data_IF_405974698289
#
_entry.id   IF_405974698289
#
_cell.length_a   1.000
_cell.length_b   1.000
_cell.length_c   1.000
_cell.angle_alpha   90.00
_cell.angle_beta   90.00
_cell.angle_gamma   90.00
#
_symmetry.space_group_name_H-M   'P 1'
#
loop_
_entity.id
_entity.type
_entity.pdbx_description
1 polymer ?
#
# COMPACT_ATOMS: atom_id res chain seq x y z
N UNK A 1 -49.08 -90.26 6.43
CA UNK A 1 -49.81 -88.80 6.66
C UNK A 1 -49.14 -88.17 7.02
N UNK A 2 -48.92 -86.70 6.12
CA UNK A 2 -48.64 -85.19 6.68
C UNK A 2 -47.64 -85.66 8.09
N UNK A 3 -46.66 -84.36 8.06
CA UNK A 3 -46.11 -83.36 7.25
C UNK A 3 -45.41 -82.65 7.99
N UNK A 4 -43.94 -82.01 7.54
CA UNK A 4 -43.33 -80.67 8.19
C UNK A 4 -43.00 -80.30 9.53
N UNK A 5 -41.94 -79.28 9.36
CA UNK A 5 -40.60 -78.73 9.20
C UNK A 5 -39.22 -78.55 10.30
N UNK A 6 -38.61 -78.74 10.30
CA UNK A 6 -37.04 -78.33 10.47
C UNK A 6 -37.27 -76.68 10.67
N UNK A 7 -37.08 -75.89 12.17
CA UNK A 7 -36.84 -74.39 12.42
C UNK A 7 -35.35 -73.86 12.18
N UNK A 8 -35.18 -73.63 11.36
CA UNK A 8 -33.66 -73.19 11.09
C UNK A 8 -33.35 -72.18 12.22
N UNK A 9 -31.93 -71.84 11.99
CA UNK A 9 -31.79 -70.99 13.01
C UNK A 9 -31.49 -69.48 12.05
N UNK A 10 -32.43 -68.47 12.45
CA UNK A 10 -32.41 -66.63 11.71
C UNK A 10 -31.28 -66.34 12.33
N UNK A 11 -29.97 -66.72 11.60
CA UNK A 11 -28.84 -65.52 11.74
C UNK A 11 -28.87 -63.95 11.35
N UNK A 12 -29.34 -63.38 12.12
CA UNK A 12 -30.00 -61.83 11.92
C UNK A 12 -28.26 -61.33 11.07
N UNK A 13 -28.52 -61.10 10.18
CA UNK A 13 -26.86 -60.56 9.00
C UNK A 13 -27.30 -58.89 9.00
N UNK A 14 -27.47 -58.56 10.51
CA UNK A 14 -26.80 -56.81 10.23
C UNK A 14 -25.90 -56.57 9.26
N UNK A 15 -26.56 -56.02 7.74
CA UNK A 15 -26.18 -55.29 7.11
C UNK A 15 -26.07 -53.94 7.03
N UNK A 16 -25.10 -53.69 7.89
CA UNK A 16 -24.79 -52.14 8.22
C UNK A 16 -24.60 -51.62 6.75
N UNK A 17 -25.80 -50.92 6.12
CA UNK A 17 -25.50 -49.98 4.56
C UNK A 17 -25.40 -48.85 5.50
N UNK A 18 -23.74 -48.58 5.55
CA UNK A 18 -22.98 -47.50 5.49
C UNK A 18 -23.58 -46.61 3.67
N UNK A 19 -24.07 -46.05 3.73
CA UNK A 19 -24.98 -44.82 2.77
C UNK A 19 -23.53 -44.42 2.46
N UNK A 20 -22.85 -44.79 1.15
CA UNK A 20 -22.05 -44.12 1.07
C UNK A 20 -22.77 -42.22 0.21
N UNK A 21 -21.41 -42.06 0.76
CA UNK A 21 -22.36 -40.32 0.11
C UNK A 21 -22.48 -40.04 -1.47
N UNK A 22 -23.34 -39.91 -2.12
CA UNK A 22 -23.83 -40.62 -3.32
C UNK A 22 -22.80 -39.21 -4.06
N UNK A 23 -21.99 -39.79 -5.32
CA UNK A 23 -22.03 -39.51 -6.37
C UNK A 23 -21.99 -37.91 -6.90
N UNK A 24 -24.03 -38.10 -6.80
CA UNK A 24 -23.99 -36.44 -6.95
C UNK A 24 -23.59 -35.53 -6.00
N UNK A 25 -24.20 -35.77 -4.33
CA UNK A 25 -23.45 -34.60 -3.75
C UNK A 25 -21.77 -34.26 -3.78
N UNK A 26 -21.26 -34.85 -4.39
CA UNK A 26 -19.40 -34.61 -4.68
C UNK A 26 -19.58 -34.13 -6.20
N UNK A 27 -20.68 -33.94 -7.25
CA UNK A 27 -20.59 -33.42 -8.28
C UNK A 27 -21.23 -32.15 -7.75
N UNK A 28 -22.41 -31.63 -7.39
CA UNK A 28 -22.52 -30.63 -6.14
C UNK A 28 -21.81 -29.71 -5.55
N UNK A 29 -21.12 -30.45 -4.45
CA UNK A 29 -19.70 -29.77 -4.47
C UNK A 29 -18.79 -29.16 -5.11
N UNK A 30 -18.61 -30.12 -6.06
CA UNK A 30 -17.61 -29.49 -6.96
C UNK A 30 -18.41 -28.46 -7.84
N UNK A 31 -19.73 -28.48 -8.46
CA UNK A 31 -20.05 -27.48 -8.86
C UNK A 31 -20.26 -26.26 -8.05
N UNK A 32 -20.47 -26.05 -6.85
CA UNK A 32 -20.00 -25.44 -5.83
C UNK A 32 -18.95 -24.86 -5.62
N UNK A 33 -17.77 -25.19 -5.63
CA UNK A 33 -16.41 -24.98 -5.50
C UNK A 33 -16.12 -24.22 -6.81
N UNK A 34 -16.59 -24.63 -8.10
CA UNK A 34 -16.43 -24.06 -9.41
C UNK A 34 -16.80 -21.88 -9.20
N UNK A 35 -18.54 -22.78 -9.01
CA UNK A 35 -18.91 -21.43 -8.96
C UNK A 35 -18.56 -20.44 -7.73
N UNK A 36 -17.90 -21.03 -6.47
CA UNK A 36 -17.43 -20.29 -6.12
C UNK A 36 -16.12 -19.32 -6.05
N UNK A 37 -15.19 -20.46 -6.59
CA UNK A 37 -13.48 -20.19 -7.67
C UNK A 37 -14.18 -19.11 -8.89
N UNK A 38 -15.07 -19.00 -9.77
CA UNK A 38 -15.48 -18.25 -10.70
C UNK A 38 -16.33 -16.34 -10.07
N UNK A 39 -17.02 -16.76 -9.19
CA UNK A 39 -17.24 -15.42 -8.60
C UNK A 39 -16.06 -14.85 -7.56
N UNK A 40 -15.49 -15.40 -7.20
CA UNK A 40 -14.25 -14.53 -6.47
C UNK A 40 -12.92 -14.37 -7.18
N UNK A 41 -13.14 -14.67 -8.40
CA UNK A 41 -11.93 -14.41 -9.84
C UNK A 41 -12.95 -12.86 -10.50
N UNK A 42 -13.78 -13.32 -10.33
CA UNK A 42 -14.61 -11.78 -10.68
C UNK A 42 -14.57 -10.52 -10.11
N UNK A 43 -14.75 -11.23 -8.22
CA UNK A 43 -14.81 -9.72 -7.34
C UNK A 43 -13.16 -9.31 -7.45
N UNK A 44 -12.30 -10.76 -7.48
CA UNK A 44 -10.78 -9.99 -7.25
C UNK A 44 -10.90 -9.41 -8.84
N UNK A 45 -10.94 -9.53 -9.60
CA UNK A 45 -10.83 -8.63 -10.97
C UNK A 45 -11.61 -7.22 -10.71
N UNK A 46 -12.55 -7.29 -10.75
CA UNK A 46 -13.33 -5.99 -10.41
C UNK A 46 -12.82 -5.23 -9.31
N UNK A 47 -11.81 -5.46 -8.06
CA UNK A 47 -11.42 -4.89 -7.51
C UNK A 47 -9.73 -4.19 -7.93
N UNK A 48 -9.21 -5.40 -8.69
CA UNK A 48 -8.27 -4.80 -9.43
C UNK A 48 -8.67 -3.97 -9.96
N UNK A 49 -9.21 -3.52 -10.50
CA UNK A 49 -9.77 -2.65 -11.78
C UNK A 49 -10.08 -1.08 -11.01
N UNK A 50 -10.78 -1.58 -10.01
CA UNK A 50 -11.52 -0.06 -9.33
C UNK A 50 -10.90 0.33 -8.47
N UNK A 51 -10.22 -0.28 -7.20
CA UNK A 51 -9.21 -0.41 -5.99
C UNK A 51 -10.70 -0.01 -4.89
N UNK A 52 -11.77 -0.32 -5.03
CA UNK A 52 -12.80 0.47 -4.32
C UNK A 52 -12.37 0.32 -2.67
N UNK A 53 -12.40 -1.49 -2.38
CA UNK A 53 -12.40 -2.13 -1.01
C UNK A 53 -10.97 -1.53 -0.37
N UNK A 54 -10.07 -1.27 -1.29
CA UNK A 54 -8.37 -1.00 -0.56
C UNK A 54 -8.86 0.53 -0.16
N UNK A 55 -9.21 1.42 -1.51
CA UNK A 55 -9.36 3.00 -0.94
C UNK A 55 -10.44 3.16 0.11
N UNK A 56 -11.43 2.86 0.55
CA UNK A 56 -11.89 2.15 1.63
C UNK A 56 -11.37 2.13 2.94
N UNK A 57 -10.76 1.13 2.94
CA UNK A 57 -10.01 0.16 4.02
C UNK A 57 -8.52 1.42 4.62
N UNK A 58 -8.20 1.74 3.68
CA UNK A 58 -7.39 2.61 3.59
C UNK A 58 -6.99 3.80 4.31
N UNK A 59 -8.57 4.46 3.83
CA UNK A 59 -8.98 5.60 3.88
C UNK A 59 -9.36 5.72 5.60
N UNK A 60 -10.30 4.56 5.93
CA UNK A 60 -10.46 4.31 7.05
C UNK A 60 -9.75 4.45 8.25
N UNK A 61 -8.79 3.67 7.90
CA UNK A 61 -7.08 2.93 8.94
C UNK A 61 -6.29 4.52 9.21
N UNK A 62 -6.18 5.50 7.81
CA UNK A 62 -5.55 6.52 8.24
C UNK A 62 -6.50 7.54 8.20
N UNK A 63 -7.68 7.94 8.30
CA UNK A 63 -8.45 9.19 8.79
C UNK A 63 -8.36 9.22 10.15
N UNK A 64 -7.86 8.26 11.19
CA UNK A 64 -7.32 9.10 12.44
C UNK A 64 -5.91 9.52 12.43
N UNK A 65 -5.01 9.52 11.61
CA UNK A 65 -3.50 9.93 11.79
C UNK A 65 -3.38 11.12 10.96
N UNK A 66 -3.38 11.71 12.52
CA UNK A 66 -3.60 13.61 12.20
C UNK A 66 -2.51 14.16 13.08
N UNK A 67 -1.91 15.87 12.34
CA UNK A 67 -1.32 16.40 14.05
C UNK A 67 -2.08 17.93 14.00
N UNK A 68 -1.53 18.26 14.88
CA UNK A 68 -2.21 20.35 14.58
C UNK A 68 -0.66 20.95 15.22
N UNK A 69 -0.92 22.43 14.49
CA UNK A 69 0.20 23.27 15.10
C UNK A 69 -0.71 23.78 16.51
N UNK A 70 0.22 23.89 17.23
CA UNK A 70 0.07 24.60 18.53
C UNK A 70 0.77 25.16 19.06
N UNK A 71 1.01 25.96 20.50
CA UNK A 71 1.68 27.36 20.61
C UNK A 71 2.47 25.97 21.52
N UNK A 72 3.93 26.75 21.63
CA UNK A 72 5.26 26.25 21.82
C UNK A 72 6.12 25.01 21.54
N UNK A 73 7.01 24.94 22.20
CA UNK A 73 7.69 23.38 21.47
C UNK A 73 7.33 22.05 22.17
N UNK A 74 6.99 21.02 21.24
CA UNK A 74 6.53 19.85 21.09
C UNK A 74 6.97 18.98 21.67
N UNK A 75 6.87 18.12 22.28
CA UNK A 75 7.80 16.23 22.72
C UNK A 75 6.69 15.79 21.82
N UNK A 76 5.82 16.30 21.09
CA UNK A 76 4.69 14.82 20.87
C UNK A 76 5.06 14.93 19.20
N UNK A 77 6.64 14.95 18.93
CA UNK A 77 6.31 15.22 17.35
C UNK A 77 7.35 13.61 17.23
N UNK A 78 7.68 13.64 16.29
CA UNK A 78 8.65 12.20 15.96
C UNK A 78 9.22 12.88 14.19
N UNK A 79 10.23 13.41 14.52
CA UNK A 79 11.48 13.11 13.26
C UNK A 79 12.09 11.94 12.60
N UNK A 80 11.99 12.27 11.15
CA UNK A 80 12.71 10.78 10.90
C UNK A 80 14.01 10.68 10.78
N UNK A 81 14.37 9.39 10.98
CA UNK A 81 16.13 9.73 11.47
C UNK A 81 16.98 9.46 10.46
N UNK A 82 16.62 8.89 9.22
CA UNK A 82 17.21 8.18 8.17
C UNK A 82 16.40 8.37 6.95
N UNK A 83 17.53 8.05 6.02
CA UNK A 83 16.42 8.07 4.72
C UNK A 83 16.80 9.14 3.82
N UNK A 84 17.23 8.80 2.69
CA UNK A 84 17.94 9.55 1.64
C UNK A 84 17.08 10.95 0.92
N UNK A 85 15.70 10.89 1.29
CA UNK A 85 14.99 12.26 1.03
C UNK A 85 15.32 12.88 2.01
N UNK A 86 14.66 12.36 3.18
CA UNK A 86 14.47 12.91 4.91
C UNK A 86 16.16 13.67 4.91
N UNK A 87 17.16 12.91 4.61
CA UNK A 87 18.76 13.76 4.82
C UNK A 87 19.09 14.94 3.80
N UNK A 88 18.44 14.80 2.74
CA UNK A 88 19.02 15.31 1.13
C UNK A 88 17.98 16.76 1.63
N UNK A 89 16.80 16.68 2.25
CA UNK A 89 15.87 17.91 2.48
C UNK A 89 15.84 18.08 4.25
N UNK A 90 16.40 17.63 4.94
CA UNK A 90 17.21 18.81 5.95
C UNK A 90 16.66 17.66 7.16
N UNK A 91 15.21 17.14 7.15
CA UNK A 91 14.26 16.32 7.57
C UNK A 91 15.07 16.21 9.45
N UNK A 92 16.10 15.11 8.99
CA UNK A 92 16.58 14.53 9.78
C UNK A 92 17.19 15.51 10.92
N UNK A 93 17.68 16.35 10.57
CA UNK A 93 18.32 17.87 11.47
C UNK A 93 17.62 18.72 11.97
N UNK A 94 16.25 18.79 12.05
CA UNK A 94 15.47 19.91 12.72
C UNK A 94 15.94 19.71 13.85
N UNK A 95 15.83 18.88 14.32
CA UNK A 95 15.99 18.83 16.05
C UNK A 95 17.61 19.62 16.67
N UNK A 96 18.60 19.43 15.65
CA UNK A 96 19.55 19.83 15.77
C UNK A 96 19.01 21.60 15.56
N UNK A 97 19.01 21.55 14.31
CA UNK A 97 18.63 22.92 14.03
C UNK A 97 17.82 23.89 15.34
N UNK A 98 16.60 23.31 16.03
CA UNK A 98 16.06 24.08 16.92
C UNK A 98 17.06 24.11 17.71
N UNK A 99 17.65 23.41 18.49
CA UNK A 99 18.82 23.44 19.01
C UNK A 99 19.53 24.49 19.38
N UNK A 100 20.25 24.37 18.65
CA UNK A 100 21.07 25.70 17.59
C UNK A 100 20.43 26.94 17.54
N UNK A 101 19.48 27.04 17.36
CA UNK A 101 18.48 28.15 17.32
C UNK A 101 18.16 28.63 19.03
N UNK A 102 17.79 27.84 19.87
CA UNK A 102 17.45 28.24 21.26
C UNK A 102 18.56 28.27 21.87
N UNK A 103 19.70 28.14 21.27
CA UNK A 103 20.93 28.28 22.14
C UNK A 103 21.51 29.74 21.55
N UNK A 104 21.03 30.71 20.98
CA UNK A 104 21.04 31.72 20.12
C UNK A 104 19.89 32.93 20.57
N UNK A 105 19.18 32.66 21.40
CA UNK A 105 18.12 33.16 22.33
C UNK A 105 16.45 33.35 21.15
N UNK A 106 16.50 32.13 20.31
CA UNK A 106 15.44 32.15 19.49
C UNK A 106 14.01 31.33 20.02
N UNK A 107 12.87 31.68 20.36
CA UNK A 107 12.10 31.00 20.82
C UNK A 107 10.86 30.13 19.65
N UNK A 108 10.87 28.72 20.12
CA UNK A 108 10.24 28.00 19.46
C UNK A 108 8.19 28.52 19.23
N UNK A 109 8.00 29.03 18.87
CA UNK A 109 6.24 29.83 19.11
C UNK A 109 4.66 28.76 18.86
N UNK A 110 4.91 27.87 18.14
CA UNK A 110 4.73 27.03 17.54
C UNK A 110 5.30 26.14 16.94
N UNK A 111 4.65 24.66 17.20
CA UNK A 111 5.57 22.71 16.99
C UNK A 111 4.24 22.02 16.61
N UNK A 112 4.25 21.62 15.69
CA UNK A 112 3.34 20.33 15.43
C UNK A 112 3.42 19.35 16.47
N UNK A 113 1.95 18.93 16.62
CA UNK A 113 1.59 17.74 17.73
C UNK A 113 1.20 16.58 17.13
N UNK A 114 2.00 15.90 17.15
CA UNK A 114 1.66 14.62 16.18
C UNK A 114 0.01 13.61 17.53
N UNK A 115 -1.00 13.06 17.18
CA UNK A 115 -2.00 12.82 17.76
C UNK A 115 -0.70 11.03 18.23
N UNK A 116 -2.30 10.73 19.01
CA UNK A 116 -1.79 9.18 19.34
C UNK A 116 -1.71 8.16 18.36
N UNK A 117 -2.70 7.98 17.66
CA UNK A 117 -2.51 7.21 16.28
C UNK A 117 -1.43 7.34 15.61
N UNK A 118 -1.37 8.57 15.46
CA UNK A 118 -0.08 9.02 14.48
C UNK A 118 1.19 8.74 14.93
N UNK A 119 1.74 9.13 16.33
CA UNK A 119 2.30 8.66 16.77
C UNK A 119 2.50 6.93 16.72
N UNK A 120 1.87 6.62 17.46
CA UNK A 120 1.81 4.67 17.28
C UNK A 120 1.95 3.98 15.86
N UNK A 121 1.42 4.96 14.65
CA UNK A 121 1.90 4.23 13.42
C UNK A 121 3.27 4.37 13.16
N UNK A 122 3.65 5.68 13.58
CA UNK A 122 5.18 5.88 12.81
C UNK A 122 6.04 5.22 13.82
N UNK A 123 5.84 4.66 14.86
CA UNK A 123 7.05 3.88 16.49
C UNK A 123 6.62 2.63 15.70
N UNK A 124 5.90 2.08 14.32
CA UNK A 124 5.85 0.99 13.99
C UNK A 124 7.14 0.80 12.71
N UNK A 125 8.17 2.12 12.32
CA UNK A 125 8.62 2.66 10.91
C UNK A 125 8.09 2.60 9.96
N UNK A 126 6.19 3.02 9.79
CA UNK A 126 5.79 3.43 9.01
C UNK A 126 5.87 4.63 8.98
N UNK A 127 5.86 5.43 7.37
CA UNK A 127 6.41 7.19 7.08
C UNK A 127 4.80 7.37 7.27
N UNK A 128 5.14 8.69 7.94
CA UNK A 128 3.55 10.11 8.02
C UNK A 128 3.01 9.84 6.54
N UNK A 129 1.42 9.99 6.87
CA UNK A 129 0.27 9.94 5.82
C UNK A 129 0.85 11.41 5.73
N UNK A 130 1.24 12.70 5.16
CA UNK A 130 1.18 13.73 4.61
C UNK A 130 1.48 14.45 3.61
N UNK A 131 1.34 15.29 2.71
CA UNK A 131 1.87 16.33 1.49
C UNK A 131 3.23 16.39 1.95
N UNK A 132 4.18 15.92 1.10
CA UNK A 132 5.51 15.84 0.88
C UNK A 132 5.77 17.27 -0.10
N UNK A 133 6.72 18.01 0.70
CA UNK A 133 7.40 19.19 0.25
C UNK A 133 8.06 18.52 -0.71
N UNK A 134 8.14 18.82 -2.21
CA UNK A 134 9.68 18.41 -3.32
C UNK A 134 10.28 18.95 -3.35
N UNK A 135 10.25 19.86 -2.80
CA UNK A 135 11.33 21.26 -2.56
C UNK A 135 11.38 21.87 -1.24
N UNK A 136 12.70 22.09 -0.86
CA UNK A 136 13.11 22.98 0.57
C UNK A 136 13.51 24.54 0.07
N UNK A 137 13.99 25.40 0.94
CA UNK A 137 14.61 26.33 0.71
C UNK A 137 14.50 27.22 1.60
N UNK A 138 15.08 28.63 1.54
CA UNK A 138 15.22 29.66 2.37
C UNK A 138 14.97 31.07 1.13
N UNK A 139 13.42 31.20 1.68
CA UNK A 139 13.28 32.83 1.19
C UNK A 139 13.53 33.98 2.14
N UNK A 140 14.49 35.18 2.23
CA UNK A 140 14.54 36.16 3.17
C UNK A 140 13.52 37.43 2.41
N UNK A 141 12.96 38.21 3.31
CA UNK A 141 12.62 39.16 2.79
C UNK A 141 12.62 40.25 3.37
N UNK A 142 12.68 41.46 3.00
CA UNK A 142 12.20 43.09 3.81
C UNK A 142 11.31 43.29 4.93
N UNK A 143 11.51 44.26 5.40
CA UNK A 143 10.34 44.43 5.77
C UNK A 143 9.13 45.13 5.24
N UNK A 144 9.13 45.63 3.75
CA UNK A 144 7.71 45.37 3.21
C UNK A 144 7.69 44.00 2.46
N UNK A 145 7.97 42.73 2.81
CA UNK A 145 8.18 41.56 2.24
C UNK A 145 8.46 41.39 1.10
N UNK A 146 9.30 42.19 0.37
CA UNK A 146 9.65 42.31 -1.05
C UNK A 146 11.06 40.83 -0.32
N UNK A 147 11.17 39.51 -1.51
CA UNK A 147 12.04 38.65 -1.22
C UNK A 147 13.10 39.60 -1.36
N UNK A 148 14.37 39.70 -0.58
CA UNK A 148 15.91 40.13 -1.13
C UNK A 148 16.79 38.78 -1.20
N UNK A 149 16.49 37.45 -0.61
CA UNK A 149 17.09 36.35 -1.10
C UNK A 149 16.37 35.19 -1.48
N UNK A 150 16.51 34.72 -2.41
CA UNK A 150 15.93 33.27 -2.42
C UNK A 150 16.68 32.19 -2.67
N UNK A 151 16.72 30.91 -1.74
CA UNK A 151 17.62 29.65 -1.88
C UNK A 151 16.61 28.48 -2.46
N UNK A 152 16.62 28.14 -3.33
CA UNK A 152 15.97 26.85 -3.39
C UNK A 152 16.83 25.51 -3.42
N UNK A 153 15.95 24.26 -3.33
CA UNK A 153 16.43 23.13 -3.45
C UNK A 153 15.45 22.13 -3.59
N UNK A 154 15.40 21.11 -4.38
CA UNK A 154 16.78 21.07 -5.96
C UNK A 154 16.31 22.01 -6.58
N UNK A 155 18.12 22.26 -6.97
CA UNK A 155 18.35 23.89 -7.91
C UNK A 155 17.09 23.80 -8.80
N UNK A 156 16.89 22.43 -10.32
CA UNK A 156 16.52 22.28 -10.81
C UNK A 156 15.06 21.25 -10.36
N UNK A 157 13.88 21.74 -10.63
CA UNK A 157 12.51 21.42 -10.76
C UNK A 157 11.61 21.50 -11.66
N UNK A 158 10.74 21.22 -11.42
CA UNK A 158 9.54 21.39 -11.98
C UNK A 158 8.43 21.38 -11.10
N UNK A 159 7.49 22.80 -11.32
CA UNK A 159 7.29 23.80 -10.24
C UNK A 159 5.92 22.77 -9.84
N UNK A 160 5.06 22.15 -10.73
CA UNK A 160 3.67 21.56 -10.78
C UNK A 160 3.87 20.17 -11.66
N UNK A 161 3.20 19.22 -11.58
CA UNK A 161 3.03 18.36 -12.93
C UNK A 161 2.77 18.77 -14.11
N UNK A 162 2.00 19.96 -14.16
CA UNK A 162 1.33 20.36 -15.74
C UNK A 162 2.95 21.00 -16.47
N UNK A 163 3.76 21.77 -15.55
CA UNK A 163 5.25 22.17 -16.18
C UNK A 163 6.47 21.26 -16.59
N UNK A 164 5.95 19.50 -16.41
CA UNK A 164 6.74 18.37 -16.72
C UNK A 164 6.49 18.19 -18.32
N UNK A 165 7.51 18.84 -19.14
CA UNK A 165 7.21 18.17 -20.95
C UNK A 165 7.01 17.02 -21.31
N UNK A 166 5.66 17.06 -22.27
CA UNK A 166 5.01 15.59 -22.24
C UNK A 166 5.99 14.49 -22.22
N UNK A 167 6.86 14.76 -23.38
CA UNK A 167 7.76 13.77 -23.84
C UNK A 167 8.25 13.37 -22.60
N UNK A 168 8.75 13.35 -21.53
CA UNK A 168 9.62 13.01 -20.23
C UNK A 168 8.37 12.25 -19.54
N UNK A 169 6.94 13.11 -19.38
CA UNK A 169 6.69 12.37 -18.03
C UNK A 169 5.86 10.85 -19.33
N UNK A 170 5.81 11.09 -20.18
CA UNK A 170 5.52 9.62 -21.09
C UNK A 170 6.67 8.74 -20.84
N UNK A 171 7.94 9.30 -21.06
CA UNK A 171 9.33 8.31 -21.09
C UNK A 171 8.78 7.44 -19.66
N UNK A 172 9.25 8.46 -18.71
CA UNK A 172 8.83 8.00 -17.41
C UNK A 172 7.90 6.88 -17.05
N UNK A 173 6.76 7.31 -17.27
CA UNK A 173 5.42 6.16 -17.80
C UNK A 173 5.68 4.81 -18.12
N UNK A 174 6.48 5.23 -19.54
CA UNK A 174 6.24 4.34 -20.18
C UNK A 174 7.17 2.74 -19.82
N UNK A 175 7.75 3.00 -19.59
CA UNK A 175 9.41 2.27 -18.42
C UNK A 175 8.89 2.34 -17.47
N UNK A 176 8.39 2.78 -16.13
CA UNK A 176 8.10 2.60 -14.80
C UNK A 176 6.42 2.06 -14.60
N UNK A 177 5.63 2.42 -14.63
CA UNK A 177 4.71 2.72 -14.66
C UNK A 177 3.17 3.28 -15.95
N UNK A 178 3.05 2.61 -16.70
CA UNK A 178 2.29 2.71 -17.97
C UNK A 178 0.76 3.30 -17.69
N UNK A 179 0.09 2.42 -16.71
CA UNK A 179 -1.70 3.09 -16.74
C UNK A 179 -1.24 3.71 -15.07
N UNK A 180 -0.46 4.08 -14.43
CA UNK A 180 -0.27 5.39 -13.47
C UNK A 180 -0.95 6.77 -13.40
N UNK A 181 -1.28 7.25 -14.39
CA UNK A 181 -2.02 8.25 -14.76
C UNK A 181 -3.23 8.10 -15.88
N UNK A 182 -3.64 6.98 -15.77
CA UNK A 182 -4.87 6.24 -16.92
C UNK A 182 -6.34 6.89 -16.06
N UNK A 183 -6.98 7.78 -17.36
CA UNK A 183 -7.80 8.90 -16.84
C UNK A 183 -9.20 8.04 -16.29
N UNK A 184 -9.15 6.92 -16.81
CA UNK A 184 -10.53 6.12 -17.36
C UNK A 184 -10.12 5.63 -15.88
N UNK A 185 -9.32 5.15 -15.11
CA UNK A 185 -9.00 4.33 -13.93
C UNK A 185 -8.77 5.21 -12.83
N UNK A 186 -9.13 6.38 -12.21
CA UNK A 186 -8.87 7.70 -11.32
C UNK A 186 -8.58 7.15 -10.12
N UNK A 187 -9.56 5.79 -9.69
CA UNK A 187 -9.40 5.47 -8.39
C UNK A 187 -8.24 4.01 -8.46
N UNK A 188 -7.43 3.55 -9.57
CA UNK A 188 -6.36 2.58 -9.67
C UNK A 188 -5.31 3.02 -8.11
N UNK A 189 -5.44 1.81 -7.76
CA UNK A 189 -4.18 1.86 -6.68
C UNK A 189 -2.74 2.11 -6.80
N UNK A 190 -2.17 3.22 -6.75
CA UNK A 190 -0.75 3.61 -7.53
C UNK A 190 0.57 2.52 -7.10
N UNK A 191 0.03 1.88 -5.58
CA UNK A 191 1.11 1.20 -5.18
C UNK A 191 1.20 -0.53 -5.72
N UNK A 192 -0.08 -0.82 -5.88
CA UNK A 192 -0.49 -2.10 -6.64
C UNK A 192 -0.56 -2.42 -7.99
N UNK A 193 0.60 -3.02 -8.88
CA UNK A 193 -0.15 -3.43 -10.30
C UNK A 193 -0.27 -4.70 -10.18
N UNK A 194 -1.49 -4.96 -10.34
CA UNK A 194 -1.92 -6.72 -10.30
C UNK A 194 -1.47 -7.50 -11.61
N UNK A 195 -1.51 -6.81 -13.06
CA UNK A 195 -0.51 -7.35 -14.17
C UNK A 195 0.56 -7.56 -13.71
N UNK A 196 1.50 -7.04 -13.32
CA UNK A 196 2.81 -7.63 -12.77
C UNK A 196 3.04 -8.21 -11.55
N UNK A 197 1.85 -8.04 -10.35
CA UNK A 197 2.15 -8.97 -9.58
C UNK A 197 1.76 -10.40 -10.02
N UNK A 198 0.74 -10.36 -10.61
CA UNK A 198 0.32 -11.69 -11.17
C UNK A 198 1.25 -12.46 -12.13
N UNK A 199 1.81 -11.30 -12.94
CA UNK A 199 3.26 -12.45 -13.73
C UNK A 199 4.53 -12.46 -12.88
N UNK A 200 4.16 -11.84 -11.67
CA UNK A 200 5.71 -12.19 -10.92
C UNK A 200 5.32 -13.70 -10.06
N UNK A 201 3.77 -13.07 -9.69
CA UNK A 201 3.68 -14.74 -8.97
C UNK A 201 3.86 -16.08 -10.06
N UNK A 202 3.12 -16.05 -11.39
CA UNK A 202 2.87 -17.50 -11.97
C UNK A 202 4.59 -17.53 -12.70
N UNK A 203 5.36 -16.04 -12.90
CA UNK A 203 6.60 -16.94 -13.26
C UNK A 203 7.75 -17.57 -11.96
N UNK A 204 7.38 -16.70 -10.79
CA UNK A 204 7.72 -17.85 -9.61
C UNK A 204 7.53 -18.88 -9.70
N UNK A 205 5.98 -19.63 -9.26
CA UNK A 205 6.03 -21.21 -9.82
C UNK A 205 6.35 -21.80 -10.93
N UNK A 206 6.55 -21.16 -11.90
CA UNK A 206 7.08 -21.59 -13.37
C UNK A 206 8.74 -21.58 -12.79
N UNK A 207 9.52 -20.64 -11.95
CA UNK A 207 10.57 -20.43 -12.23
C UNK A 207 11.18 -21.61 -10.73
N UNK A 208 10.04 -22.74 -10.03
CA UNK A 208 10.25 -23.74 -9.55
C UNK A 208 10.34 -24.69 -10.60
N UNK A 209 9.44 -24.63 -11.67
CA UNK A 209 9.88 -25.64 -12.21
C UNK A 209 10.75 -25.85 -13.07
N UNK A 210 11.00 -24.92 -13.81
CA UNK A 210 12.36 -24.63 -14.96
C UNK A 210 12.98 -22.90 -14.61
N UNK A 211 14.24 -22.93 -14.20
CA UNK A 211 15.31 -22.26 -13.67
C UNK A 211 15.11 -20.92 -14.83
N UNK A 212 14.73 -20.71 -15.86
CA UNK A 212 15.09 -19.54 -16.77
C UNK A 212 13.90 -18.36 -17.11
N UNK A 213 13.14 -18.60 -15.99
CA UNK A 213 11.86 -16.96 -15.84
C UNK A 213 12.49 -16.20 -15.53
N UNK A 214 13.39 -14.64 -16.27
CA UNK A 214 13.54 -13.23 -15.54
C UNK A 214 12.51 -12.82 -15.44
N UNK A 215 12.59 -12.32 -13.60
CA UNK A 215 11.28 -12.04 -13.07
C UNK A 215 11.43 -10.66 -13.21
N UNK A 216 10.14 -9.81 -14.01
CA UNK A 216 9.85 -8.46 -13.89
C UNK A 216 10.18 -7.44 -12.55
N UNK A 217 10.80 -6.83 -12.73
CA UNK A 217 11.25 -5.54 -11.39
C UNK A 217 9.00 -5.11 -11.34
N UNK A 218 8.78 -5.74 -10.06
CA UNK A 218 7.24 -5.47 -9.71
C UNK A 218 6.92 -4.41 -9.29
N UNK A 219 7.82 -3.45 -8.71
CA UNK A 219 7.62 -2.13 -8.02
C UNK A 219 7.32 -0.79 -8.53
N UNK A 220 6.31 -0.48 -8.30
CA UNK A 220 5.53 0.54 -8.91
C UNK A 220 6.00 1.80 -8.68
N UNK A 221 6.38 3.20 -9.16
CA UNK A 221 6.80 4.53 -9.38
C UNK A 221 6.36 4.94 -7.70
N UNK A 222 5.51 4.66 -6.90
CA UNK A 222 4.82 5.06 -5.46
C UNK A 222 5.74 4.16 -4.70
N UNK A 223 5.67 3.14 -4.68
CA UNK A 223 6.83 2.25 -4.18
C UNK A 223 8.21 2.30 -3.94
N UNK A 224 8.41 2.97 -5.25
CA UNK A 224 9.73 3.59 -5.49
C UNK A 224 10.37 4.63 -4.74
N UNK A 225 9.05 5.73 -4.48
CA UNK A 225 9.42 6.96 -4.18
C UNK A 225 9.43 6.72 -2.70
N UNK A 226 8.56 5.87 -1.75
CA UNK A 226 8.44 5.56 -0.47
C UNK A 226 9.80 4.72 -0.18
N UNK A 227 10.20 3.68 -0.74
CA UNK A 227 12.13 3.40 -0.95
C UNK A 227 13.00 4.43 -0.50
N UNK A 228 12.70 5.44 -0.88
CA UNK A 228 13.81 6.44 -0.79
C UNK A 228 14.05 7.78 0.23
N UNK A 229 12.05 7.35 0.90
CA UNK A 229 12.20 8.31 2.35
C UNK A 229 13.12 8.40 3.43
#
# INVERSE_FOLDING_TARGET
MTDMPSRERGQTDHSDHSAQPGRRRRWLAWGAAVLLCLVTGLLVSHEARTSRLQAWALERYAAPLGFELAPGPSDQIRFPAHGPFNERLGYTRIPVFVDRLQARDFEVTAQARHNQALRAYLDRGLYAPYREKTQTGLTVFDCHRIPIHRFGYPYRQFDDLSSVPPVVAQALLFIENRDLLDADRPQLNPAVDWVRFTRAVLGQVGNRLHAEFDTPGGSTLSTQIEKYR
#
